data_IF_452259352078
#
_entry.id   IF_452259352078
#
_cell.length_a   1.000
_cell.length_b   1.000
_cell.length_c   1.000
_cell.angle_alpha   90.00
_cell.angle_beta   90.00
_cell.angle_gamma   90.00
#
_symmetry.space_group_name_H-M   'P 1'
#
loop_
_entity.id
_entity.type
_entity.pdbx_description
1 polymer ?
#
# COMPACT_ATOMS: atom_id res chain seq x y z
N UNK A 1 14.83 2.84 -23.06
CA UNK A 1 13.27 2.23 -23.44
C UNK A 1 13.03 0.79 -23.01
N UNK A 2 13.01 0.18 -21.93
CA UNK A 2 13.08 -1.00 -21.48
C UNK A 2 11.45 -1.40 -21.45
N UNK A 3 10.64 -1.23 -23.07
CA UNK A 3 9.67 -2.48 -22.84
C UNK A 3 10.31 -4.10 -22.71
N UNK A 4 10.20 -4.54 -21.97
CA UNK A 4 10.15 -5.74 -21.94
C UNK A 4 8.78 -6.12 -21.39
N UNK A 5 7.59 -6.32 -22.58
CA UNK A 5 6.46 -7.01 -22.28
C UNK A 5 6.55 -8.37 -21.55
N UNK A 6 6.16 -8.32 -20.30
CA UNK A 6 6.03 -9.54 -19.70
C UNK A 6 5.05 -10.63 -20.43
N UNK A 7 5.46 -11.91 -20.85
CA UNK A 7 4.94 -12.79 -21.32
C UNK A 7 3.65 -13.11 -20.67
N UNK A 8 3.35 -12.90 -19.74
CA UNK A 8 2.64 -13.54 -17.98
C UNK A 8 1.35 -12.50 -17.76
N UNK A 9 1.26 -11.57 -18.89
CA UNK A 9 -0.06 -10.60 -18.47
C UNK A 9 0.14 -9.52 -16.46
N UNK A 10 1.54 -9.38 -16.75
CA UNK A 10 2.56 -8.47 -15.83
C UNK A 10 1.85 -7.05 -15.90
N UNK A 11 1.77 -6.20 -14.93
CA UNK A 11 1.84 -4.83 -14.55
C UNK A 11 3.03 -4.24 -15.79
N UNK A 12 3.26 -3.27 -16.24
CA UNK A 12 4.18 -2.38 -16.67
C UNK A 12 4.38 -1.61 -15.35
N UNK A 13 5.99 -0.74 -15.47
CA UNK A 13 6.25 -0.39 -14.51
C UNK A 13 5.95 1.08 -14.05
N UNK A 14 4.73 1.67 -15.14
CA UNK A 14 3.90 2.99 -15.04
C UNK A 14 2.68 2.02 -14.31
N UNK A 15 2.12 1.32 -14.87
CA UNK A 15 1.08 0.67 -13.98
C UNK A 15 1.23 0.34 -12.44
N UNK A 16 1.98 -0.53 -12.17
CA UNK A 16 2.66 -0.99 -11.02
C UNK A 16 2.94 -0.03 -9.89
N UNK A 17 3.17 1.27 -10.92
CA UNK A 17 3.55 2.45 -9.58
C UNK A 17 2.46 3.58 -9.38
N UNK A 18 1.50 3.08 -10.70
CA UNK A 18 0.63 4.67 -10.52
C UNK A 18 -0.64 4.77 -9.42
N UNK A 19 -0.51 3.70 -8.41
CA UNK A 19 -1.80 4.17 -7.54
C UNK A 19 -0.90 4.93 -6.50
N UNK A 20 0.22 4.91 -5.75
CA UNK A 20 1.55 5.16 -5.33
C UNK A 20 1.75 6.55 -5.52
N UNK A 21 1.95 6.80 -7.11
CA UNK A 21 2.39 8.25 -7.63
C UNK A 21 0.63 8.78 -7.50
N UNK A 22 -0.39 8.10 -7.44
CA UNK A 22 -1.42 9.35 -7.44
C UNK A 22 -1.79 9.40 -5.95
N UNK A 23 -1.43 8.63 -4.76
CA UNK A 23 -1.83 8.97 -4.00
C UNK A 23 -0.87 10.21 -3.49
N UNK A 24 0.55 10.10 -3.56
CA UNK A 24 1.71 10.84 -3.41
C UNK A 24 1.36 12.57 -4.11
N UNK A 25 0.80 12.49 -4.82
CA UNK A 25 0.59 13.85 -5.65
C UNK A 25 -0.68 14.03 -6.45
N UNK A 26 -1.37 13.40 -6.76
CA UNK A 26 -2.69 14.21 -6.99
C UNK A 26 -3.61 14.69 -5.90
N UNK A 27 -3.90 15.95 -6.29
CA UNK A 27 -4.97 17.12 -5.55
C UNK A 27 -5.99 16.16 -5.46
N UNK A 28 -6.69 15.46 -5.95
CA UNK A 28 -8.02 14.83 -5.71
C UNK A 28 -7.90 13.84 -4.40
N UNK A 29 -6.54 13.56 -3.71
CA UNK A 29 -6.14 12.63 -2.99
C UNK A 29 -5.75 13.20 -1.47
N UNK A 30 -5.46 14.95 -1.71
CA UNK A 30 -5.10 15.40 -1.01
C UNK A 30 -5.91 15.59 0.87
N UNK A 31 -7.19 15.42 0.88
CA UNK A 31 -7.89 15.08 1.38
C UNK A 31 -8.20 13.81 1.93
N UNK A 32 -7.69 12.90 2.12
CA UNK A 32 -8.60 11.96 2.02
C UNK A 32 -7.46 10.85 2.62
N UNK A 33 -7.49 9.81 4.20
CA UNK A 33 -6.77 9.44 4.54
C UNK A 33 -7.25 8.30 5.44
N UNK A 34 -6.78 7.25 5.77
CA UNK A 34 -7.26 5.96 6.11
C UNK A 34 -7.75 5.20 5.14
N UNK A 35 -8.01 5.29 4.13
CA UNK A 35 -8.82 4.62 2.89
C UNK A 35 -8.21 3.64 2.30
N UNK A 36 -8.56 2.88 1.58
CA UNK A 36 -7.78 1.56 1.06
C UNK A 36 -7.82 2.14 -0.78
N UNK A 37 -7.00 2.11 -1.31
CA UNK A 37 -6.54 2.36 -2.62
C UNK A 37 -6.21 1.22 -3.46
N UNK A 38 -6.71 1.08 -4.74
CA UNK A 38 -6.92 0.05 -5.65
C UNK A 38 -6.80 0.39 -6.78
N UNK A 39 -6.08 0.19 -8.34
CA UNK A 39 -6.02 0.74 -9.21
C UNK A 39 -6.21 2.62 -9.26
N UNK A 40 -5.61 3.05 -8.21
CA UNK A 40 -6.13 4.83 -7.89
C UNK A 40 -7.69 4.84 -7.32
N UNK A 41 -8.59 4.16 -7.29
CA UNK A 41 -9.86 4.42 -6.41
C UNK A 41 -9.95 3.72 -5.21
N UNK A 42 -10.39 4.12 -4.63
CA UNK A 42 -11.19 3.56 -2.78
C UNK A 42 -11.58 2.27 -3.64
N UNK A 43 -11.13 1.00 -2.56
CA UNK A 43 -11.56 0.05 -2.54
C UNK A 43 -12.01 -1.06 -1.40
N UNK A 44 -12.52 -1.59 -1.47
CA UNK A 44 -12.77 -2.69 -0.09
C UNK A 44 -11.16 -3.30 0.01
N UNK A 45 -10.63 -3.07 1.35
CA UNK A 45 -9.45 -4.31 1.87
C UNK A 45 -10.25 -5.52 2.26
N UNK A 46 -9.55 -6.48 2.43
CA UNK A 46 -9.69 -7.43 3.60
C UNK A 46 -10.37 -7.14 4.83
N UNK A 47 -11.26 -8.39 5.38
CA UNK A 47 -12.21 -8.13 6.82
C UNK A 47 -10.81 -7.72 7.78
N UNK A 48 -9.98 -8.25 7.78
CA UNK A 48 -9.19 -7.99 8.87
C UNK A 48 -8.01 -7.63 8.69
N UNK A 49 -8.27 -6.71 7.51
CA UNK A 49 -7.45 -5.37 7.66
C UNK A 49 -8.28 -4.11 8.10
N UNK A 50 -9.42 -4.11 8.73
CA UNK A 50 -9.93 -3.19 9.56
C UNK A 50 -10.53 -3.34 11.12
N UNK A 51 -9.53 -4.25 11.37
CA UNK A 51 -9.64 -4.97 12.84
C UNK A 51 -8.70 -4.50 13.92
N UNK A 52 -9.17 -3.57 14.61
CA UNK A 52 -8.43 -2.25 15.43
C UNK A 52 -7.52 -2.94 16.43
N UNK A 53 -8.15 -4.02 16.78
CA UNK A 53 -7.23 -5.07 18.07
C UNK A 53 -6.44 -5.89 17.48
N UNK A 54 -6.43 -6.21 16.03
CA UNK A 54 -5.77 -6.65 15.30
C UNK A 54 -3.95 -5.83 14.91
N UNK A 55 -4.83 -5.02 14.69
CA UNK A 55 -3.90 -3.53 14.12
C UNK A 55 -2.52 -3.17 15.72
N UNK A 56 -3.83 -2.91 16.64
CA UNK A 56 -3.02 -2.79 17.79
C UNK A 56 -1.82 -3.62 18.61
N UNK A 57 -2.07 -5.48 17.90
CA UNK A 57 -1.09 -6.49 18.55
C UNK A 57 -0.06 -6.39 17.15
N UNK A 58 -0.17 -6.18 16.50
CA UNK A 58 0.56 -6.19 14.98
C UNK A 58 1.56 -4.81 15.48
N UNK A 59 1.22 -3.61 16.02
CA UNK A 59 2.11 -2.93 15.90
C UNK A 59 2.81 -2.68 17.18
N UNK A 60 2.59 -3.02 18.27
CA UNK A 60 3.33 -3.77 19.58
C UNK A 60 4.29 -5.11 19.34
N UNK A 61 4.04 -5.24 18.43
CA UNK A 61 5.10 -7.03 18.26
C UNK A 61 5.89 -6.29 17.39
N UNK A 62 5.59 -5.13 16.44
CA UNK A 62 6.61 -4.37 15.56
C UNK A 62 7.63 -3.63 16.21
N UNK A 63 7.16 -3.05 17.12
CA UNK A 63 7.92 -2.03 18.31
C UNK A 63 9.08 -3.17 18.71
N UNK A 64 8.52 -3.96 19.14
CA UNK A 64 9.52 -5.34 20.16
C UNK A 64 10.75 -5.53 19.39
N UNK A 65 10.25 -6.28 17.88
CA UNK A 65 10.94 -6.70 16.63
C UNK A 65 12.09 -5.62 16.66
N UNK A 66 11.77 -4.38 16.26
CA UNK A 66 12.85 -2.95 15.95
C UNK A 66 13.48 -2.57 16.96
N UNK A 67 12.99 -3.28 18.34
CA UNK A 67 14.17 -2.38 19.49
C UNK A 67 14.83 -3.43 19.76
N UNK A 68 14.62 -5.29 19.24
CA UNK A 68 15.65 -5.66 19.11
C UNK A 68 16.67 -6.23 18.15
N UNK A 69 16.61 -4.95 17.26
CA UNK A 69 17.63 -5.19 16.47
C UNK A 69 19.28 -4.34 16.22
N UNK A 70 19.96 -4.89 16.17
CA UNK A 70 21.36 -4.25 16.14
C UNK A 70 21.00 -3.07 15.44
N UNK A 71 21.86 -2.35 16.10
CA UNK A 71 22.13 -0.77 15.41
C UNK A 71 23.15 -0.59 14.89
#
# INVERSE_FOLDING_TARGET
>A
MFAVASPLGLKSIPEGAATQCYLAVNPGAAGVSGEYFSHCNVAKCRADANDPALAKRLWQRTEEIVAALPG
#
